data_IF_805281043051
#
_entry.id   IF_805281043051
#
_cell.length_a   1.000
_cell.length_b   1.000
_cell.length_c   1.000
_cell.angle_alpha   90.00
_cell.angle_beta   90.00
_cell.angle_gamma   90.00
#
_symmetry.space_group_name_H-M   'P 1'
#
loop_
_entity.id
_entity.type
_entity.pdbx_description
1 polymer ?
#
# COMPACT_ATOMS: atom_id res chain seq x y z
N UNK A 1 10.70 -2.58 3.61
CA UNK A 1 11.20 -3.37 2.57
C UNK A 1 10.02 -3.72 2.00
N UNK A 2 9.96 -4.27 0.35
CA UNK A 2 8.61 -4.94 -0.11
C UNK A 2 8.36 -6.38 0.30
N UNK A 3 7.32 -6.45 0.58
CA UNK A 3 6.69 -8.01 1.26
C UNK A 3 6.89 -9.14 -0.02
N UNK A 4 6.46 -9.01 -1.10
CA UNK A 4 6.55 -9.65 -2.42
C UNK A 4 8.02 -10.84 -2.57
N UNK A 5 9.29 -10.22 -2.01
CA UNK A 5 10.08 -11.43 -2.20
C UNK A 5 9.89 -12.04 -0.91
N UNK A 6 9.38 -11.84 0.19
CA UNK A 6 9.02 -12.92 1.01
C UNK A 6 7.91 -13.42 1.18
N UNK A 7 6.72 -13.25 0.30
CA UNK A 7 6.16 -13.98 -0.30
C UNK A 7 6.15 -15.01 -1.25
N UNK A 8 7.53 -14.95 -2.27
CA UNK A 8 7.58 -15.79 -2.94
C UNK A 8 8.88 -16.98 -2.60
N UNK A 9 9.25 -16.35 -1.32
CA UNK A 9 10.08 -17.27 -0.60
C UNK A 9 9.78 -18.50 0.38
N UNK A 10 8.12 -17.80 0.64
CA UNK A 10 7.57 -18.62 1.83
C UNK A 10 6.96 -20.02 1.15
N UNK A 11 6.02 -21.00 1.79
CA UNK A 11 5.60 -21.95 1.47
C UNK A 11 3.67 -21.66 1.27
N UNK A 12 3.71 -20.83 2.08
CA UNK A 12 2.24 -20.15 2.91
C UNK A 12 2.02 -19.01 3.16
N UNK A 13 1.11 -17.90 3.22
CA UNK A 13 1.01 -16.95 4.34
C UNK A 13 0.15 -16.87 5.34
N UNK A 14 0.03 -16.85 6.27
CA UNK A 14 -0.84 -16.71 7.34
C UNK A 14 -1.31 -15.17 7.88
N UNK A 15 -2.55 -14.78 7.45
CA UNK A 15 -2.83 -13.58 7.72
C UNK A 15 -4.01 -13.44 8.86
N UNK A 16 -4.42 -12.12 9.03
CA UNK A 16 -5.79 -12.38 9.30
C UNK A 16 -6.48 -10.79 8.79
N UNK A 17 -7.56 -11.13 7.63
CA UNK A 17 -7.62 -10.44 6.89
C UNK A 17 -6.83 -8.60 6.32
N UNK A 18 -5.52 -9.25 5.99
CA UNK A 18 -4.56 -8.40 5.74
C UNK A 18 -4.40 -8.77 3.94
N UNK A 19 -4.10 -7.48 3.31
CA UNK A 19 -4.05 -7.33 1.65
C UNK A 19 -2.78 -8.48 1.18
N UNK A 20 -1.62 -8.93 2.32
CA UNK A 20 -0.81 -9.92 1.67
C UNK A 20 -1.85 -11.30 1.30
N UNK A 21 -3.07 -11.43 1.93
CA UNK A 21 -3.42 -12.42 1.39
C UNK A 21 -4.31 -12.72 -0.32
N UNK A 22 -4.26 -11.11 -0.80
CA UNK A 22 -4.43 -10.65 -2.32
C UNK A 22 -3.44 -10.86 -2.90
N UNK A 23 -2.20 -10.38 -2.53
CA UNK A 23 -0.97 -10.21 -3.21
C UNK A 23 -0.49 -12.23 -2.92
N UNK A 24 -0.15 -12.43 -2.15
CA UNK A 24 -0.04 -14.15 -2.08
C UNK A 24 -0.53 -15.13 -3.31
N UNK A 25 -2.81 -14.67 -3.41
CA UNK A 25 -3.13 -15.24 -4.25
C UNK A 25 -2.81 -14.90 -5.63
N UNK A 26 -2.28 -13.54 -6.15
CA UNK A 26 -1.72 -13.11 -7.58
C UNK A 26 -0.85 -14.13 -7.57
N UNK A 27 0.36 -13.98 -6.85
CA UNK A 27 1.96 -14.79 -7.05
C UNK A 27 1.82 -16.10 -6.69
N UNK A 28 0.09 -16.65 -6.67
CA UNK A 28 0.15 -18.48 -6.64
C UNK A 28 0.96 -19.09 -5.47
N UNK A 29 0.80 -18.03 -4.06
CA UNK A 29 1.70 -18.96 -3.30
C UNK A 29 0.03 -18.62 -2.22
N UNK A 30 -0.26 -19.93 -1.80
CA UNK A 30 -1.06 -20.36 -0.73
C UNK A 30 -1.77 -19.09 0.57
N UNK A 31 -2.47 -18.68 0.72
CA UNK A 31 -2.75 -18.11 1.96
C UNK A 31 -3.96 -18.64 2.74
N UNK A 32 -3.65 -18.62 3.95
CA UNK A 32 -4.55 -18.98 4.99
C UNK A 32 -5.26 -17.21 5.84
N UNK A 33 -6.58 -17.18 5.99
CA UNK A 33 -7.42 -16.32 6.71
C UNK A 33 -7.59 -17.16 7.79
N UNK A 34 -7.09 -16.76 9.18
CA UNK A 34 -7.76 -17.09 10.20
C UNK A 34 -8.04 -16.39 11.45
N UNK A 35 -9.35 -16.75 11.57
CA UNK A 35 -10.48 -15.72 12.56
C UNK A 35 -11.33 -16.14 13.19
N UNK A 36 -10.65 -16.23 14.57
CA UNK A 36 -11.69 -17.45 15.67
C UNK A 36 -12.84 -16.69 15.83
N UNK A 37 -12.82 -15.12 16.06
CA UNK A 37 -13.76 -14.27 16.53
C UNK A 37 -14.11 -13.85 14.84
N UNK A 38 -15.48 -13.63 14.49
CA UNK A 38 -16.37 -13.09 13.28
C UNK A 38 -17.12 -12.01 13.63
N UNK A 39 -16.29 -10.75 12.79
CA UNK A 39 -17.46 -9.40 13.24
C UNK A 39 -17.54 -9.55 11.66
N UNK A 40 -19.10 -9.62 11.86
CA UNK A 40 -19.46 -9.27 9.90
C UNK A 40 -19.30 -7.88 9.39
N UNK A 41 -19.36 -6.67 10.69
CA UNK A 41 -19.30 -5.25 10.11
C UNK A 41 -17.63 -4.95 9.78
N UNK A 42 -17.08 -5.66 10.34
CA UNK A 42 -15.60 -5.36 10.22
C UNK A 42 -15.20 -6.40 8.70
N UNK A 43 -15.61 -7.59 9.08
CA UNK A 43 -14.99 -8.38 8.14
C UNK A 43 -15.72 -8.28 6.90
N UNK A 44 -16.50 -7.79 6.24
CA UNK A 44 -17.70 -7.55 5.33
C UNK A 44 -16.75 -6.21 4.48
N UNK A 45 -16.04 -5.13 5.07
CA UNK A 45 -15.96 -4.49 4.82
C UNK A 45 -14.35 -4.39 3.94
N UNK A 46 -13.08 -3.58 4.47
CA UNK A 46 -12.42 -3.58 3.90
C UNK A 46 -11.44 -5.13 3.48
N UNK A 47 -11.79 -5.86 4.60
CA UNK A 47 -11.05 -7.45 4.85
C UNK A 47 -11.80 -8.25 4.02
N UNK A 48 -12.81 -7.92 3.60
CA UNK A 48 -13.67 -9.16 2.60
C UNK A 48 -12.59 -9.93 1.71
N UNK A 49 -12.30 -9.21 0.91
CA UNK A 49 -11.24 -9.46 -0.40
C UNK A 49 -10.16 -10.46 0.33
N UNK A 50 -9.02 -9.80 0.98
CA UNK A 50 -7.82 -11.24 1.45
C UNK A 50 -8.67 -12.36 1.60
N UNK A 51 -9.76 -11.99 2.74
CA UNK A 51 -10.57 -13.61 2.96
C UNK A 51 -11.43 -14.14 2.15
N UNK A 52 -11.76 -13.67 1.09
CA UNK A 52 -12.33 -14.42 0.19
C UNK A 52 -10.90 -14.80 -0.57
N UNK A 53 -10.03 -14.97 -0.97
CA UNK A 53 -9.14 -15.13 -1.57
C UNK A 53 -8.15 -16.38 -0.75
N UNK A 54 -8.42 -16.46 0.10
CA UNK A 54 -7.94 -17.23 1.23
C UNK A 54 -8.42 -18.39 1.44
N UNK A 55 -7.70 -19.85 2.21
CA UNK A 55 -8.43 -20.73 2.61
C UNK A 55 -8.37 -20.53 4.13
N UNK A 56 -10.28 -20.25 4.43
CA UNK A 56 -10.37 -19.58 5.83
C UNK A 56 -10.45 -20.68 6.75
N UNK A 57 -10.09 -20.38 7.90
CA UNK A 57 -9.77 -21.16 9.23
C UNK A 57 -10.55 -20.36 10.39
N UNK A 58 -11.90 -21.06 11.10
CA UNK A 58 -12.45 -20.00 12.12
C UNK A 58 -11.82 -21.25 13.66
N UNK A 59 -11.03 -21.94 13.55
CA UNK A 59 -10.85 -22.32 14.84
C UNK A 59 -9.82 -23.27 14.61
N UNK A 60 -8.67 -23.54 15.61
CA UNK A 60 -6.74 -23.92 15.65
C UNK A 60 -7.52 -25.48 14.87
N UNK A 61 -8.20 -25.84 15.24
CA UNK A 61 -7.89 -27.59 13.92
C UNK A 61 -7.86 -27.63 12.75
N UNK A 62 -8.83 -26.30 11.99
CA UNK A 62 -8.92 -26.22 10.52
C UNK A 62 -7.68 -25.17 10.57
N UNK A 63 -6.99 -24.61 11.16
CA UNK A 63 -5.47 -23.62 10.77
C UNK A 63 -4.69 -24.97 10.73
N UNK A 64 -4.52 -26.38 11.90
CA UNK A 64 -3.71 -27.40 11.79
C UNK A 64 -3.88 -28.31 10.93
N UNK A 65 -5.08 -28.25 10.44
CA UNK A 65 -5.24 -29.08 9.13
C UNK A 65 -4.92 -28.85 7.64
N UNK A 66 -5.07 -27.57 7.77
CA UNK A 66 -5.20 -26.43 6.20
C UNK A 66 -2.97 -26.48 6.06
N UNK A 67 -2.73 -26.46 7.28
CA UNK A 67 -1.18 -26.46 7.47
C UNK A 67 -0.51 -27.29 6.91
N UNK A 68 -1.20 -28.67 7.38
CA UNK A 68 -0.82 -30.05 7.02
C UNK A 68 -0.88 -29.90 5.65
N UNK A 69 -2.34 -29.90 5.12
CA UNK A 69 -2.42 -30.23 3.80
C UNK A 69 -1.63 -29.72 2.56
N UNK A 70 -1.93 -28.09 3.14
CA UNK A 70 -0.87 -27.24 1.98
C UNK A 70 0.79 -27.76 2.32
N UNK A 71 1.35 -27.87 3.38
CA UNK A 71 2.84 -28.72 3.31
C UNK A 71 3.11 -29.74 2.79
N UNK A 72 2.14 -30.57 3.07
CA UNK A 72 2.16 -32.04 2.04
C UNK A 72 1.56 -32.51 0.84
N UNK A 73 1.44 -30.74 0.12
CA UNK A 73 0.79 -30.58 -1.28
C UNK A 73 -0.31 -31.18 -1.84
N UNK A 74 -0.90 -31.28 -1.17
CA UNK A 74 -2.52 -31.69 -0.82
C UNK A 74 -3.56 -30.30 -1.30
N UNK A 75 -3.00 -29.51 -1.18
CA UNK A 75 -3.41 -28.32 -1.10
C UNK A 75 -2.40 -27.23 -1.65
N UNK A 76 -3.51 -26.11 -2.54
CA UNK A 76 -2.18 -25.68 -3.16
C UNK A 76 -3.42 -24.23 -3.16
N UNK A 77 -2.77 -23.11 -3.91
CA UNK A 77 -3.81 -21.44 -4.30
C UNK A 77 -5.27 -21.95 -3.55
N UNK A 78 -6.48 -21.14 -2.77
CA UNK A 78 -7.63 -21.09 -2.82
C UNK A 78 -7.93 -20.70 -4.07
N UNK A 79 -8.18 -21.28 -5.19
CA UNK A 79 -8.46 -21.26 -6.46
C UNK A 79 -10.10 -20.98 -6.82
N UNK A 80 -10.88 -21.24 -7.56
CA UNK A 80 -12.24 -21.25 -8.44
C UNK A 80 -12.72 -19.89 -9.37
N UNK A 81 -13.79 -20.25 -9.96
CA UNK A 81 -14.26 -19.28 -10.46
C UNK A 81 -14.61 -18.16 -10.47
N UNK A 82 -15.50 -17.95 -8.82
CA UNK A 82 -15.95 -16.93 -7.81
C UNK A 82 -14.32 -16.06 -7.51
N UNK A 83 -13.15 -16.60 -7.19
CA UNK A 83 -12.31 -16.10 -6.87
C UNK A 83 -12.01 -15.67 -8.08
N UNK A 84 -11.86 -15.89 -8.93
CA UNK A 84 -11.00 -14.92 -10.66
C UNK A 84 -11.92 -14.51 -10.91
N UNK A 85 -12.87 -14.20 -10.70
CA UNK A 85 -14.40 -13.22 -10.70
C UNK A 85 -13.95 -12.01 -9.87
N UNK A 86 -13.42 -11.94 -8.53
CA UNK A 86 -13.49 -11.01 -7.60
C UNK A 86 -12.25 -10.74 -7.60
N UNK A 87 -11.16 -11.38 -8.02
CA UNK A 87 -9.61 -10.89 -8.54
C UNK A 87 -9.73 -9.99 -9.67
N UNK A 88 -10.65 -10.47 -11.25
CA UNK A 88 -11.03 -9.36 -12.00
C UNK A 88 -12.03 -8.53 -11.97
N UNK A 89 -12.55 -8.60 -11.25
CA UNK A 89 -13.46 -7.37 -10.45
C UNK A 89 -12.57 -6.10 -9.87
N UNK A 90 -11.76 -6.61 -8.51
CA UNK A 90 -10.86 -5.51 -7.65
C UNK A 90 -9.88 -5.26 -8.22
N UNK A 91 -9.12 -5.86 -9.02
CA UNK A 91 -7.92 -6.24 -9.22
C UNK A 91 -7.06 -5.58 -10.74
N UNK A 92 -7.20 -4.03 -11.35
CA UNK A 92 -6.74 -4.11 -12.43
C UNK A 92 -5.66 -4.34 -12.84
N UNK A 93 -5.47 -3.97 -14.01
CA UNK A 93 -4.09 -4.23 -14.85
C UNK A 93 -2.83 -5.44 -14.42
N UNK A 94 -4.14 -6.71 -14.14
CA UNK A 94 -3.43 -7.93 -14.33
C UNK A 94 -2.95 -8.54 -16.19
N UNK A 95 -3.27 -7.75 -16.92
CA UNK A 95 -2.56 -8.37 -18.43
C UNK A 95 -2.43 -6.59 -19.05
N UNK A 96 -1.84 -6.16 -19.84
CA UNK A 96 -1.76 -5.42 -20.56
C UNK A 96 -0.69 -3.94 -19.83
N UNK A 97 -1.02 -2.55 -19.85
CA UNK A 97 0.13 -1.54 -19.38
C UNK A 97 -0.25 -1.49 -17.81
N UNK A 98 0.82 -1.91 -16.78
CA UNK A 98 1.20 -1.35 -15.35
C UNK A 98 0.09 -0.81 -15.18
N UNK A 99 -0.54 -0.97 -13.63
CA UNK A 99 -1.49 0.42 -13.20
C UNK A 99 -0.73 1.68 -12.86
N UNK A 100 0.67 1.76 -13.12
CA UNK A 100 1.22 2.68 -12.73
C UNK A 100 1.45 3.49 -14.03
N UNK A 101 1.44 2.63 -14.98
CA UNK A 101 1.66 3.28 -16.48
C UNK A 101 0.20 3.88 -16.47
N UNK A 102 -1.13 3.39 -16.35
CA UNK A 102 -2.27 3.99 -16.24
C UNK A 102 -2.58 5.59 -15.30
N UNK A 103 -1.73 5.12 -13.95
CA UNK A 103 -1.84 6.14 -13.85
C UNK A 103 -1.36 7.94 -13.76
N UNK A 104 0.06 7.33 -14.27
CA UNK A 104 0.76 8.37 -15.04
C UNK A 104 0.24 8.70 -16.35
N UNK A 105 -0.45 8.05 -16.96
CA UNK A 105 -1.51 8.65 -18.17
C UNK A 105 -2.34 9.93 -17.80
N UNK A 106 -3.19 9.23 -16.90
CA UNK A 106 -3.97 9.93 -15.93
C UNK A 106 -3.52 10.93 -15.76
N UNK A 107 -2.61 11.34 -14.66
CA UNK A 107 -1.78 12.60 -14.19
C UNK A 107 -1.41 13.54 -15.34
N UNK A 108 -0.59 13.10 -16.31
CA UNK A 108 -0.62 13.84 -17.65
C UNK A 108 -1.71 14.22 -18.21
N UNK A 109 -2.70 13.69 -18.15
CA UNK A 109 -4.25 14.39 -18.81
C UNK A 109 -4.80 15.01 -17.95
N UNK A 110 -5.01 15.15 -16.76
CA UNK A 110 -5.12 16.33 -15.69
C UNK A 110 -4.04 17.43 -16.01
N UNK A 111 -2.76 17.46 -16.36
CA UNK A 111 -2.09 18.75 -15.84
C UNK A 111 -1.95 19.45 -17.41
N UNK A 112 -2.66 18.59 -18.36
CA UNK A 112 -2.56 19.13 -19.61
C UNK A 112 -4.45 20.23 -19.99
N UNK A 113 -4.87 19.51 -19.01
CA UNK A 113 -6.56 20.47 -18.48
C UNK A 113 -6.14 21.77 -17.88
N UNK A 114 -5.49 22.45 -18.03
CA UNK A 114 -5.21 24.12 -17.24
C UNK A 114 -6.76 24.57 -16.81
N UNK A 115 -7.14 23.78 -15.52
CA UNK A 115 -8.36 24.50 -14.88
C UNK A 115 -8.18 25.80 -14.48
N UNK A 116 -9.10 26.76 -15.18
CA UNK A 116 -9.53 27.86 -14.21
C UNK A 116 -9.38 28.00 -12.81
N UNK A 117 -8.16 27.79 -12.01
CA UNK A 117 -8.52 27.73 -10.62
C UNK A 117 -8.85 28.64 -10.45
N UNK A 118 -9.77 28.97 -9.93
CA UNK A 118 -10.73 30.29 -9.50
C UNK A 118 -9.32 30.67 -7.76
N UNK A 119 -8.80 31.40 -7.76
CA UNK A 119 -7.40 32.03 -6.97
C UNK A 119 -8.92 31.76 -5.86
N UNK A 120 -8.46 31.37 -4.82
CA UNK A 120 -9.27 31.13 -3.07
C UNK A 120 -9.65 33.03 -2.94
N UNK A 121 -10.61 33.20 -2.37
CA UNK A 121 -10.95 34.42 -2.03
C UNK A 121 -9.89 34.60 -0.71
N UNK A 122 -9.61 35.76 -0.36
CA UNK A 122 -9.14 36.44 0.64
C UNK A 122 -9.63 35.60 2.12
N UNK A 123 -10.96 35.39 1.92
CA UNK A 123 -11.49 34.94 3.25
C UNK A 123 -11.18 33.29 3.54
N UNK A 124 -11.01 32.23 1.93
CA UNK A 124 -10.73 31.26 1.95
C UNK A 124 -9.37 30.94 2.42
N UNK A 125 -8.31 31.85 1.97
CA UNK A 125 -6.89 31.71 2.23
C UNK A 125 -6.60 31.96 3.99
N UNK A 126 -7.12 32.78 4.82
CA UNK A 126 -7.28 33.25 5.82
C UNK A 126 -7.77 32.14 6.74
N UNK A 127 -9.04 31.50 6.56
CA UNK A 127 -9.66 30.10 7.20
C UNK A 127 -9.15 29.23 6.86
N UNK A 128 -8.10 29.14 6.12
CA UNK A 128 -7.17 27.52 5.53
C UNK A 128 -6.16 27.94 6.66
N UNK A 129 -5.20 29.46 6.86
CA UNK A 129 -4.26 29.32 7.10
C UNK A 129 -4.77 29.35 9.16
N UNK A 130 -5.81 29.97 9.64
CA UNK A 130 -6.26 29.48 10.49
C UNK A 130 -6.54 27.92 11.15
N UNK A 131 -6.75 27.72 10.05
CA UNK A 131 -7.44 25.65 10.23
C UNK A 131 -5.88 25.12 9.87
N UNK A 132 -4.82 25.40 9.27
CA UNK A 132 -3.33 24.68 9.16
C UNK A 132 -3.19 25.21 10.76
N UNK A 133 -3.28 26.49 10.99
CA UNK A 133 -2.26 26.64 12.82
C UNK A 133 -2.67 25.99 13.52
N UNK A 134 -4.34 25.82 13.69
CA UNK A 134 -4.39 25.12 14.76
C UNK A 134 -4.41 23.73 14.80
N UNK A 135 -4.20 23.31 13.09
CA UNK A 135 -4.34 21.75 13.04
C UNK A 135 -2.27 21.43 13.40
N UNK A 136 -1.57 21.97 13.20
CA UNK A 136 -0.23 22.12 13.10
C UNK A 136 0.04 22.52 14.80
N UNK A 137 -0.66 23.15 15.38
CA UNK A 137 -0.97 23.33 17.08
C UNK A 137 -0.82 21.84 17.74
N UNK A 138 -2.34 21.65 17.21
CA UNK A 138 -2.31 20.22 17.90
C UNK A 138 -1.44 19.24 17.44
N UNK A 139 -1.00 19.20 16.37
CA UNK A 139 -0.14 18.22 16.00
C UNK A 139 1.67 18.15 17.01
N UNK A 140 1.71 19.35 17.19
CA UNK A 140 2.60 19.44 18.14
C UNK A 140 2.96 18.86 19.59
N UNK A 141 1.31 19.49 19.61
CA UNK A 141 0.80 18.54 21.17
C UNK A 141 0.62 17.10 21.67
N UNK A 142 0.63 17.02 20.38
CA UNK A 142 0.12 15.50 20.48
C UNK A 142 1.09 14.44 20.48
N UNK A 143 2.57 14.69 19.74
CA UNK A 143 3.58 13.79 20.55
C UNK A 143 4.05 13.95 21.98
N UNK A 144 3.31 14.97 22.47
CA UNK A 144 3.99 14.91 24.07
C UNK A 144 3.04 13.91 24.75
N UNK A 145 2.06 13.80 24.55
CA UNK A 145 1.25 12.44 25.09
C UNK A 145 1.55 11.35 25.62
N UNK A 146 1.59 10.79 26.54
CA UNK A 146 2.03 9.71 26.91
C UNK A 146 1.00 8.46 26.38
N UNK A 147 2.21 7.38 25.64
CA UNK A 147 1.51 6.05 24.63
C UNK A 147 1.48 7.14 23.60
N UNK A 148 1.50 8.31 22.89
CA UNK A 148 1.32 8.70 21.65
C UNK A 148 1.99 8.11 20.37
N UNK A 149 1.27 7.63 19.61
CA UNK A 149 2.38 6.90 18.67
C UNK A 149 3.00 7.75 17.24
N UNK A 150 2.97 9.51 17.65
CA UNK A 150 3.08 10.31 17.03
C UNK A 150 4.83 10.64 17.11
N UNK A 151 4.89 10.23 18.44
CA UNK A 151 6.60 10.37 18.27
C UNK A 151 7.59 10.30 18.23
N UNK A 152 8.45 11.23 17.61
CA UNK A 152 9.30 11.08 16.67
C UNK A 152 10.44 10.07 16.38
N UNK A 153 10.13 9.52 17.55
CA UNK A 153 11.09 8.46 17.56
C UNK A 153 10.30 7.27 16.84
N UNK A 154 9.47 7.27 17.31
CA UNK A 154 8.36 5.53 16.26
C UNK A 154 8.21 6.64 15.31
N UNK A 155 7.70 7.62 14.39
CA UNK A 155 7.51 8.35 13.23
C UNK A 155 9.02 7.69 12.60
N UNK A 156 10.18 8.03 12.67
CA UNK A 156 11.49 7.38 12.14
C UNK A 156 11.65 6.27 12.19
N UNK A 157 11.59 5.05 12.97
CA UNK A 157 11.96 3.77 12.83
C UNK A 157 10.47 3.44 11.86
N UNK A 158 9.56 3.94 12.09
CA UNK A 158 7.77 3.50 10.79
C UNK A 158 8.23 4.29 9.46
N UNK A 159 8.81 5.47 9.26
CA UNK A 159 9.19 6.23 7.84
C UNK A 159 10.62 6.63 7.92
N UNK A 160 11.68 5.90 7.75
CA UNK A 160 13.23 5.89 7.76
C UNK A 160 13.04 7.03 6.48
N UNK A 161 14.30 8.30 6.25
CA UNK A 161 14.11 9.26 5.60
C UNK A 161 15.20 8.18 4.42
N UNK A 162 15.63 8.68 3.82
CA UNK A 162 16.16 8.82 2.28
C UNK A 162 17.16 9.38 1.66
N UNK A 163 18.56 9.06 1.97
CA UNK A 163 19.51 10.18 1.62
C UNK A 163 19.37 10.46 0.26
N UNK A 164 19.86 11.91 -0.08
CA UNK A 164 19.85 12.32 -1.41
C UNK A 164 20.61 11.35 -2.18
N UNK A 165 21.57 10.61 -2.07
CA UNK A 165 22.45 9.88 -2.86
C UNK A 165 21.68 8.64 -3.39
N UNK A 166 21.22 8.07 -2.04
CA UNK A 166 20.33 6.68 -2.47
C UNK A 166 19.23 7.16 -3.02
N UNK A 167 18.03 8.50 -2.96
CA UNK A 167 17.08 8.70 -3.97
C UNK A 167 18.03 8.85 -5.54
N UNK A 168 19.32 9.47 -5.39
CA UNK A 168 19.37 10.03 -6.80
C UNK A 168 19.81 8.40 -7.70
N UNK A 169 20.52 7.63 -6.55
CA UNK A 169 20.93 6.17 -7.09
C UNK A 169 19.41 5.30 -8.10
N UNK A 170 18.63 5.58 -7.01
CA UNK A 170 17.58 4.70 -7.19
C UNK A 170 16.51 5.57 -8.60
N UNK A 171 16.75 6.54 -8.62
CA UNK A 171 16.28 7.42 -9.87
C UNK A 171 17.09 6.93 -11.48
N UNK A 172 18.53 6.98 -11.18
CA UNK A 172 18.64 6.16 -12.01
C UNK A 172 19.17 5.25 -12.63
N UNK A 173 19.16 3.99 -11.46
CA UNK A 173 18.79 2.75 -11.93
C UNK A 173 17.63 2.70 -12.34
N UNK A 174 15.81 3.91 -12.48
CA UNK A 174 14.85 3.53 -12.69
C UNK A 174 14.76 3.77 -14.36
N UNK A 175 15.85 4.94 -14.86
CA UNK A 175 15.73 5.38 -15.50
C UNK A 175 16.56 4.69 -16.91
N UNK A 176 17.45 3.84 -16.18
CA UNK A 176 18.32 2.55 -17.18
C UNK A 176 17.35 2.00 -17.61
N UNK A 177 15.88 1.44 -16.34
CA UNK A 177 15.53 0.54 -16.67
C UNK A 177 14.54 0.56 -18.06
N UNK A 178 14.07 1.91 -17.82
CA UNK A 178 13.05 2.79 -18.55
C UNK A 178 13.66 3.12 -20.25
N UNK A 179 15.08 2.70 -20.04
CA UNK A 179 16.17 3.60 -21.31
C UNK A 179 15.22 5.08 -21.55
N UNK A 180 14.93 6.30 -20.26
CA UNK A 180 14.94 7.80 -20.43
C UNK A 180 15.61 8.21 -19.87
N UNK A 181 16.26 9.14 -20.83
CA UNK A 181 17.03 10.11 -20.43
C UNK A 181 16.59 11.18 -20.24
N UNK A 182 15.91 11.38 -19.56
CA UNK A 182 15.06 13.25 -18.54
C UNK A 182 15.95 12.76 -17.86
N UNK A 183 16.54 14.86 -17.60
CA UNK A 183 16.88 14.73 -17.24
C UNK A 183 16.38 15.15 -15.65
N UNK A 184 15.98 14.37 -14.59
CA UNK A 184 15.63 14.52 -13.66
C UNK A 184 16.00 15.30 -12.54
N UNK A 185 16.04 16.78 -11.61
CA UNK A 185 16.57 17.45 -10.63
C UNK A 185 16.09 16.64 -9.56
N UNK A 186 16.62 17.21 -8.41
CA UNK A 186 16.64 16.56 -7.45
C UNK A 186 17.03 17.32 -6.16
N UNK A 187 15.34 18.34 -5.50
CA UNK A 187 15.90 18.97 -4.34
C UNK A 187 15.30 18.40 -2.96
N UNK A 188 16.10 18.56 -2.13
CA UNK A 188 16.00 18.01 -0.74
C UNK A 188 15.33 19.14 -0.07
N UNK A 189 13.73 19.59 0.27
CA UNK A 189 12.91 20.19 1.41
C UNK A 189 13.24 19.74 2.82
N UNK A 190 13.16 18.45 3.03
CA UNK A 190 13.42 17.75 4.61
C UNK A 190 13.94 16.94 4.48
N UNK A 191 14.07 15.95 5.65
CA UNK A 191 14.56 14.76 5.22
C UNK A 191 13.72 13.24 5.09
N UNK A 192 12.40 13.95 4.36
CA UNK A 192 11.54 12.84 4.25
C UNK A 192 10.60 13.65 3.09
N UNK A 193 11.17 14.80 2.68
CA UNK A 193 10.59 15.30 1.58
C UNK A 193 11.60 16.05 0.54
N UNK A 194 10.99 15.54 -0.90
CA UNK A 194 12.23 16.10 -1.36
C UNK A 194 11.28 16.24 -3.11
N UNK A 195 11.33 17.24 -3.89
CA UNK A 195 11.19 18.17 -4.91
C UNK A 195 11.79 17.51 -6.22
N UNK A 196 10.92 16.87 -6.83
CA UNK A 196 11.58 16.58 -8.61
C UNK A 196 11.69 17.36 -9.51
N UNK A 197 12.15 17.92 -10.43
CA UNK A 197 11.74 18.70 -11.78
C UNK A 197 12.61 18.11 -12.74
N UNK A 198 12.03 18.53 -13.65
CA UNK A 198 12.46 18.17 -15.21
C UNK A 198 13.34 19.10 -15.75
#
# INVERSE_FOLDING_TARGET
>A
GNVVPWILATRMVLHNGCTTGVESFVMGVPAISYREAIDDDYDNGFYRLPNALSHQCFNFDQLRDTIRQILSGNLSVADGDERRALVKRYLSSQEGPLACEKMVAVLASMTSEQSDHHLPSLWDRLQRRLIAGGYHFYKRLKPRLPGSHNRPEFQKHRYPGIALDALNDKIERLQNILNDSTRVKVDQLSDVLFRLSV
#
